data_IF_624221639066
#
_entry.id   IF_624221639066
#
_cell.length_a   1.000
_cell.length_b   1.000
_cell.length_c   1.000
_cell.angle_alpha   90.00
_cell.angle_beta   90.00
_cell.angle_gamma   90.00
#
_symmetry.space_group_name_H-M   'P 1'
#
loop_
_entity.id
_entity.type
_entity.pdbx_description
1 polymer ?
#
# COMPACT_ATOMS: atom_id res chain seq x y z
N UNK A 1 -11.87 -14.34 13.49
CA UNK A 1 -12.84 -13.37 13.23
C UNK A 1 -11.86 -13.04 11.43
N UNK A 2 -12.16 -13.29 10.53
CA UNK A 2 -11.54 -13.33 9.54
C UNK A 2 -11.02 -11.97 9.10
N UNK A 3 -9.74 -11.31 9.07
CA UNK A 3 -9.04 -10.28 8.90
C UNK A 3 -8.95 -9.77 7.38
N UNK A 4 -8.91 -8.98 6.58
CA UNK A 4 -8.17 -8.60 5.60
C UNK A 4 -6.94 -8.51 5.68
N UNK A 5 -6.29 -9.31 4.84
CA UNK A 5 -4.55 -9.04 4.46
C UNK A 5 -4.12 -8.20 3.63
N UNK A 6 -3.55 -6.88 4.11
CA UNK A 6 -3.09 -5.98 3.17
C UNK A 6 -1.69 -5.91 3.02
N UNK A 7 -1.15 -5.52 2.02
CA UNK A 7 -0.03 -4.73 1.40
C UNK A 7 -0.48 -3.35 1.74
N UNK A 8 1.26 -3.11 1.20
CA UNK A 8 0.86 -1.57 1.20
C UNK A 8 2.37 -1.31 0.30
N UNK A 9 1.83 -0.30 -0.71
CA UNK A 9 3.39 0.06 -1.60
C UNK A 9 3.15 1.73 -1.46
N UNK A 10 4.36 1.87 -0.99
CA UNK A 10 4.51 3.38 -0.76
C UNK A 10 4.12 3.83 0.55
N UNK A 11 5.52 4.66 1.60
CA UNK A 11 5.68 4.40 2.89
C UNK A 11 5.65 6.04 3.29
N UNK A 12 5.51 6.79 2.02
CA UNK A 12 6.10 8.45 2.62
C UNK A 12 4.56 9.12 3.03
N UNK A 13 4.89 10.37 3.09
CA UNK A 13 4.31 11.49 3.52
C UNK A 13 2.10 11.20 3.37
N UNK A 14 2.13 10.90 2.17
CA UNK A 14 0.79 10.65 1.87
C UNK A 14 0.25 9.22 2.12
N UNK A 15 1.27 8.30 2.18
CA UNK A 15 0.91 6.85 2.76
C UNK A 15 0.71 6.89 3.91
N UNK A 16 1.63 7.14 4.95
CA UNK A 16 1.70 7.09 6.30
C UNK A 16 0.49 7.49 7.18
N UNK A 17 -0.51 8.31 6.95
CA UNK A 17 -1.94 8.48 7.81
C UNK A 17 -2.80 7.31 7.26
N UNK A 18 -2.91 6.28 6.23
CA UNK A 18 -3.48 5.62 5.67
C UNK A 18 -3.15 4.21 6.48
N UNK A 19 -1.66 4.25 6.23
CA UNK A 19 -1.02 2.74 7.28
C UNK A 19 -1.48 2.76 8.36
N UNK A 20 -1.33 4.27 9.36
CA UNK A 20 -2.03 3.70 10.44
C UNK A 20 -3.53 3.73 11.15
N UNK A 21 -4.31 4.08 10.11
CA UNK A 21 -5.61 3.65 10.11
C UNK A 21 -5.67 2.15 9.79
N UNK A 22 -4.78 1.71 9.00
CA UNK A 22 -4.91 0.08 8.95
C UNK A 22 -4.15 -0.60 10.09
N UNK A 23 -3.60 -0.33 10.56
CA UNK A 23 -2.88 -0.88 11.68
C UNK A 23 -3.52 -0.70 12.76
N UNK A 24 -4.81 0.67 12.97
CA UNK A 24 -5.25 0.32 14.08
C UNK A 24 -6.36 -0.36 13.95
N UNK A 25 -6.76 -0.93 12.91
CA UNK A 25 -7.94 -1.58 12.27
C UNK A 25 -8.28 -3.11 13.08
N UNK A 26 -8.79 -3.43 14.06
CA UNK A 26 -8.97 -4.74 14.21
C UNK A 26 -9.36 -5.77 13.38
N UNK A 27 -10.44 -5.59 11.97
CA UNK A 27 -10.44 -6.34 11.34
C UNK A 27 -9.35 -6.28 9.95
N UNK A 28 -8.23 -6.00 10.09
CA UNK A 28 -6.69 -5.85 9.22
C UNK A 28 -5.66 -6.46 10.04
N UNK A 29 -5.44 -7.26 8.84
CA UNK A 29 -3.68 -7.54 8.97
C UNK A 29 -2.92 -6.96 8.32
N UNK A 30 -2.17 -6.50 8.19
CA UNK A 30 -0.53 -5.92 7.10
C UNK A 30 0.32 -6.82 6.93
N UNK A 31 0.01 -7.55 5.82
CA UNK A 31 0.74 -8.64 5.66
C UNK A 31 2.66 -8.14 5.34
N UNK A 32 2.31 -6.61 4.68
CA UNK A 32 3.50 -6.39 4.45
C UNK A 32 3.51 -4.84 4.08
N UNK A 33 4.79 -3.99 4.04
CA UNK A 33 5.07 -2.90 3.58
C UNK A 33 6.08 -2.24 2.43
N UNK A 34 6.10 -1.75 2.01
CA UNK A 34 7.24 -2.00 0.72
C UNK A 34 7.09 -0.13 0.18
N UNK A 35 8.73 0.29 0.42
CA UNK A 35 8.53 1.51 0.23
C UNK A 35 10.93 1.19 -0.57
N UNK A 36 11.15 2.22 -1.60
CA UNK A 36 12.27 2.20 -1.69
C UNK A 36 13.62 3.45 -0.95
N UNK A 37 12.63 4.23 0.14
CA UNK A 37 13.63 4.53 1.39
C UNK A 37 12.88 4.01 2.33
N UNK A 38 13.51 3.27 3.24
CA UNK A 38 13.22 2.75 4.16
C UNK A 38 13.47 3.03 5.78
N UNK A 39 13.95 4.39 5.22
CA UNK A 39 14.03 5.37 6.48
C UNK A 39 12.75 6.73 6.47
N UNK A 40 11.44 6.02 5.63
CA UNK A 40 10.77 7.32 5.72
C UNK A 40 9.86 6.91 6.88
N UNK A 41 8.95 7.82 7.23
CA UNK A 41 8.08 7.47 8.94
C UNK A 41 6.98 6.57 8.95
N UNK A 42 7.21 6.19 7.49
CA UNK A 42 5.74 5.31 7.26
C UNK A 42 5.88 3.45 7.73
N UNK A 43 7.71 3.68 7.23
CA UNK A 43 8.35 2.61 7.06
C UNK A 43 8.56 2.09 8.90
N UNK A 44 9.17 3.22 9.30
CA UNK A 44 9.24 3.08 11.00
C UNK A 44 7.98 2.60 11.44
N UNK A 45 7.13 3.37 10.97
CA UNK A 45 5.79 2.90 11.45
C UNK A 45 5.76 1.31 11.80
N UNK A 46 5.67 0.87 10.47
CA UNK A 46 5.49 -0.89 10.38
C UNK A 46 6.18 -1.02 11.00
N UNK A 47 7.31 -1.06 11.09
CA UNK A 47 8.53 -2.03 11.90
C UNK A 47 8.73 -2.23 13.54
N UNK A 48 8.02 -0.63 13.64
CA UNK A 48 7.54 -0.54 15.05
C UNK A 48 6.33 -1.41 15.56
N UNK A 49 5.42 -1.80 14.60
CA UNK A 49 4.28 -2.60 14.98
C UNK A 49 4.29 -3.87 14.16
N UNK A 50 5.78 -4.34 13.75
CA UNK A 50 6.21 -5.19 14.10
C UNK A 50 5.58 -5.86 12.63
N UNK A 51 5.43 -4.97 11.56
CA UNK A 51 5.19 -5.05 10.21
C UNK A 51 6.41 -5.77 9.15
N UNK A 52 6.23 -6.17 8.39
CA UNK A 52 7.46 -6.73 7.53
C UNK A 52 7.48 -5.61 6.54
N UNK A 53 8.92 -5.34 6.44
CA UNK A 53 9.08 -3.95 5.81
C UNK A 53 9.90 -4.53 4.30
N UNK A 54 9.85 -4.69 3.28
CA UNK A 54 10.73 -4.73 2.02
C UNK A 54 11.11 -3.69 0.99
N UNK A 55 12.44 -3.08 0.33
CA UNK A 55 12.46 -2.26 -0.67
C UNK A 55 11.99 -2.55 -2.03
N UNK A 56 11.52 -3.98 -2.29
CA UNK A 56 10.73 -4.76 -3.17
C UNK A 56 9.45 -5.27 -3.16
N UNK A 57 8.67 -4.36 -3.57
CA UNK A 57 6.92 -4.66 -3.81
C UNK A 57 6.58 -5.50 -4.62
N UNK A 58 7.52 -6.09 -5.22
CA UNK A 58 6.96 -7.85 -5.80
C UNK A 58 7.01 -9.06 -5.10
N UNK A 59 7.79 -8.73 -3.92
CA UNK A 59 7.56 -9.71 -2.57
C UNK A 59 6.56 -9.63 -2.02
N UNK A 60 6.31 -8.72 -1.87
CA UNK A 60 4.32 -8.67 -1.49
C UNK A 60 3.00 -9.25 -2.26
N UNK A 61 3.56 -9.21 -3.59
CA UNK A 61 2.60 -9.49 -4.73
C UNK A 61 2.88 -10.98 -4.13
N UNK A 62 3.99 -11.22 -4.42
CA UNK A 62 4.40 -13.23 -4.95
C UNK A 62 4.11 -14.02 -3.24
N UNK A 63 3.33 -13.26 -2.31
CA UNK A 63 2.35 -13.55 -1.18
C UNK A 63 0.97 -14.83 -2.17
N UNK A 64 0.81 -14.09 -3.05
CA UNK A 64 -0.22 -14.88 -3.55
C UNK A 64 -1.56 -14.59 -2.90
N UNK A 65 -2.26 -16.09 -3.03
CA UNK A 65 -3.65 -15.89 -2.12
C UNK A 65 -3.18 -15.66 -0.26
N UNK A 66 -2.57 -15.20 -0.09
CA UNK A 66 -2.14 -14.51 1.58
C UNK A 66 -2.33 -13.48 1.33
N UNK A 67 -2.19 -12.89 0.65
CA UNK A 67 -3.28 -11.11 0.48
C UNK A 67 -3.83 -10.87 -0.05
N UNK A 68 -5.09 -10.53 0.70
CA UNK A 68 -6.33 -10.21 -0.02
C UNK A 68 -6.27 -8.31 -1.12
N UNK A 69 -5.68 -7.72 -0.27
CA UNK A 69 -5.53 -6.47 -0.79
C UNK A 69 -3.99 -5.88 -1.28
N UNK A 70 -3.95 -5.61 -2.58
CA UNK A 70 -2.68 -4.96 -2.55
C UNK A 70 -2.93 -2.75 -3.13
N UNK A 71 -2.50 -1.80 -1.80
CA UNK A 71 -2.60 -0.56 -1.81
C UNK A 71 -1.36 0.02 -2.37
N UNK A 72 -1.60 0.52 -3.67
CA UNK A 72 -0.62 1.30 -4.34
C UNK A 72 -0.63 2.80 -3.63
N UNK A 73 0.23 3.21 -3.17
CA UNK A 73 -0.28 5.07 -2.78
C UNK A 73 0.84 5.88 -3.16
N UNK A 74 1.92 5.15 -4.16
CA UNK A 74 3.07 5.58 -4.91
C UNK A 74 2.95 7.02 -5.77
N UNK A 75 2.10 7.04 -6.70
CA UNK A 75 1.79 8.04 -7.78
C UNK A 75 2.31 7.12 -9.40
N UNK A 76 2.91 5.91 -9.14
CA UNK A 76 3.95 5.43 -9.93
C UNK A 76 2.97 4.18 -10.99
N UNK A 77 3.33 5.31 -12.45
CA UNK A 77 2.75 4.11 -13.72
C UNK A 77 3.62 2.87 -13.53
N UNK A 78 4.98 2.93 -13.24
CA UNK A 78 5.60 1.71 -13.51
C UNK A 78 5.15 0.63 -12.12
N UNK A 79 5.33 1.10 -11.06
CA UNK A 79 4.51 0.31 -9.76
C UNK A 79 3.16 -0.48 -10.35
N UNK A 80 2.56 0.28 -10.98
CA UNK A 80 0.90 0.08 -11.52
C UNK A 80 0.79 -1.16 -12.90
N UNK A 81 2.02 -0.47 -13.66
CA UNK A 81 2.34 -1.61 -15.13
C UNK A 81 3.01 -3.30 -14.08
N UNK A 82 3.95 -2.85 -13.49
CA UNK A 82 5.23 -4.08 -13.00
C UNK A 82 3.69 -5.41 -12.19
N UNK A 83 3.13 -4.27 -11.05
CA UNK A 83 1.62 -5.16 -10.44
C UNK A 83 0.96 -5.93 -11.15
N UNK A 84 0.37 -4.98 -12.32
CA UNK A 84 -0.47 -5.80 -13.02
C UNK A 84 0.13 -6.91 -14.04
N UNK A 85 1.21 -6.53 -14.79
CA UNK A 85 1.74 -7.85 -15.16
C UNK A 85 1.86 -9.35 -14.53
N UNK A 86 2.48 -9.10 -13.38
CA UNK A 86 3.17 -10.19 -11.85
C UNK A 86 1.66 -10.78 -12.15
N UNK A 87 0.67 -9.73 -11.69
CA UNK A 87 -0.99 -10.20 -11.71
C UNK A 87 -0.91 -11.52 -12.71
N UNK A 88 -1.02 -11.19 -13.95
CA UNK A 88 -1.75 -11.49 -15.42
C UNK A 88 -0.40 -12.91 -15.36
N UNK A 89 0.92 -12.60 -14.73
CA UNK A 89 2.09 -13.80 -15.25
C UNK A 89 1.53 -14.92 -14.02
N UNK A 90 1.64 -14.49 -12.77
CA UNK A 90 1.11 -15.45 -11.61
C UNK A 90 0.03 -16.36 -11.51
N UNK A 91 -1.39 -15.60 -12.62
CA UNK A 91 -2.96 -16.54 -12.35
C UNK A 91 -3.43 -15.61 -11.11
N UNK A 92 -2.68 -14.78 -10.28
CA UNK A 92 -2.96 -14.29 -9.23
C UNK A 92 -4.76 -13.64 -9.62
N UNK A 93 -5.75 -14.46 -9.34
CA UNK A 93 -7.12 -13.54 -9.56
C UNK A 93 -7.78 -13.57 -7.72
N UNK A 94 -6.74 -13.73 -6.62
CA UNK A 94 -7.51 -13.40 -5.55
C UNK A 94 -7.33 -11.80 -5.25
N UNK A 95 -6.29 -11.43 -5.39
CA UNK A 95 -5.87 -10.55 -4.92
C UNK A 95 -6.25 -9.02 -5.25
N UNK A 96 -6.67 -8.67 -5.04
CA UNK A 96 -7.08 -6.81 -5.30
C UNK A 96 -6.60 -5.78 -4.96
N UNK A 97 -5.93 -5.56 -6.51
CA UNK A 97 -5.19 -3.96 -6.17
C UNK A 97 -6.09 -2.63 -6.43
N UNK A 98 -5.82 -1.88 -5.29
CA UNK A 98 -6.10 -0.93 -4.89
C UNK A 98 -5.67 0.42 -5.40
N UNK A 99 -5.44 1.38 -6.40
CA UNK A 99 -5.06 2.19 -6.55
C UNK A 99 -4.94 3.34 -5.68
N UNK A 100 -3.97 4.26 -5.90
CA UNK A 100 -4.08 5.75 -4.91
C UNK A 100 -4.88 6.41 -5.18
N UNK A 101 -5.75 6.82 -6.09
CA UNK A 101 -6.59 7.73 -6.34
C UNK A 101 -7.91 7.07 -5.43
N UNK A 102 -8.04 5.90 -5.69
CA UNK A 102 -8.95 5.37 -4.64
C UNK A 102 -8.94 5.46 -3.37
N UNK A 103 -7.76 4.99 -2.63
CA UNK A 103 -7.09 4.94 -1.48
C UNK A 103 -7.02 7.14 -1.25
N UNK A 104 -6.69 7.99 -1.74
CA UNK A 104 -6.74 8.93 -1.33
C UNK A 104 -8.33 9.28 -1.52
N UNK A 105 -9.02 8.89 -2.24
CA UNK A 105 -10.86 9.24 -2.12
C UNK A 105 -11.41 8.74 -0.98
N UNK A 106 -10.94 7.73 -0.80
CA UNK A 106 -11.48 6.92 0.68
C UNK A 106 -11.55 7.96 1.70
N UNK A 107 -9.62 8.30 1.63
CA UNK A 107 -9.45 9.06 2.70
C UNK A 107 -9.85 10.52 2.69
N UNK A 108 -10.33 10.79 2.00
CA UNK A 108 -10.96 12.13 1.58
C UNK A 108 -12.46 12.42 2.23
N UNK A 109 -13.29 11.30 1.85
CA UNK A 109 -14.60 11.09 2.01
C UNK A 109 -14.40 10.79 3.61
N UNK A 110 -13.65 10.04 4.29
CA UNK A 110 -13.78 9.84 5.37
C UNK A 110 -13.06 11.02 6.44
N UNK A 111 -12.66 11.54 5.62
CA UNK A 111 -12.10 13.00 6.84
C UNK A 111 -13.07 14.39 6.41
N UNK A 112 -14.41 13.94 5.42
CA UNK A 112 -14.93 14.91 5.28
C UNK A 112 -14.21 16.13 4.33
N UNK A 113 -13.06 16.06 4.21
CA UNK A 113 -12.19 17.11 3.39
C UNK A 113 -11.40 17.01 2.24
N UNK A 114 -10.74 17.05 0.98
CA UNK A 114 -9.80 16.55 0.24
C UNK A 114 -8.35 16.57 0.96
N UNK A 115 -8.35 15.07 0.87
CA UNK A 115 -6.96 14.66 1.26
C UNK A 115 -5.85 15.60 0.22
N UNK A 116 -4.80 16.67 0.74
CA UNK A 116 -3.70 17.27 -0.35
C UNK A 116 -2.75 15.80 -0.41
N UNK A 117 -2.67 15.71 -1.51
CA UNK A 117 -1.26 15.00 -1.64
C UNK A 117 0.33 15.85 -2.08
N UNK A 118 1.28 15.96 -1.76
CA UNK A 118 2.51 15.93 -2.10
C UNK A 118 3.32 15.57 -3.21
N UNK A 119 2.27 15.84 -4.23
CA UNK A 119 2.71 15.72 -5.84
C UNK A 119 2.57 16.99 -6.15
N UNK A 120 3.27 17.99 -6.07
CA UNK A 120 3.96 18.70 -7.35
C UNK A 120 5.35 18.72 -7.21
N UNK A 121 6.01 18.62 -8.28
CA UNK A 121 7.29 18.57 -8.82
C UNK A 121 7.74 16.88 -8.51
N UNK A 122 7.53 16.05 -9.41
CA UNK A 122 8.27 15.38 -10.17
C UNK A 122 7.66 14.64 -11.85
N UNK A 123 7.64 15.49 -12.44
CA UNK A 123 7.14 15.30 -13.87
C UNK A 123 8.96 15.27 -14.42
N UNK A 124 9.24 14.21 -15.22
CA UNK A 124 9.81 13.61 -16.37
C UNK A 124 9.27 12.39 -17.44
#
# INVERSE_FOLDING_TARGET
>A
MEKYRIGMIGAGVTGTPLLRQLLDAPFVEMVGVADLDLRLPGITLARERGVPVTSNFIEIAEQGDQVDIIIDVTGSRKVREDLRRFMQFSGNTHTVIVHERIALLMMSLGAGKQVETQHEEMGY
#
